data_IF_751127896009
#
_entry.id   IF_751127896009
#
_cell.length_a   1.000
_cell.length_b   1.000
_cell.length_c   1.000
_cell.angle_alpha   90.00
_cell.angle_beta   90.00
_cell.angle_gamma   90.00
#
_symmetry.space_group_name_H-M   'P 1'
#
loop_
_entity.id
_entity.type
_entity.pdbx_description
1 polymer ?
#
# COMPACT_ATOMS: atom_id res chain seq x y z
N UNK A 1 -17.93 -57.29 12.28
CA UNK A 1 -17.70 -58.51 12.33
C UNK A 1 -17.93 -58.98 11.14
N UNK A 2 -16.98 -59.93 10.42
CA UNK A 2 -17.65 -60.80 9.29
C UNK A 2 -16.61 -61.07 7.99
N UNK A 3 -15.61 -62.38 8.46
CA UNK A 3 -14.71 -63.05 7.45
C UNK A 3 -13.65 -62.09 6.56
N UNK A 4 -12.44 -62.98 7.03
CA UNK A 4 -11.25 -62.92 6.07
C UNK A 4 -11.68 -63.28 4.91
N UNK A 5 -10.56 -62.70 3.58
CA UNK A 5 -9.62 -64.07 3.01
C UNK A 5 -8.37 -63.25 2.61
N UNK A 6 -7.47 -63.84 2.24
CA UNK A 6 -5.89 -63.48 1.81
C UNK A 6 -5.38 -64.75 1.17
N UNK A 7 -4.96 -63.83 -0.18
CA UNK A 7 -3.14 -64.65 -0.27
C UNK A 7 -3.05 -63.25 -1.81
N UNK A 8 -1.68 -63.16 -1.81
CA UNK A 8 -0.40 -63.70 -2.81
C UNK A 8 -0.75 -64.10 -4.18
N UNK A 9 0.19 -63.60 -4.93
CA UNK A 9 1.85 -63.48 -5.19
C UNK A 9 1.93 -63.81 -6.95
N UNK A 10 3.04 -62.96 -6.56
CA UNK A 10 3.95 -63.21 -8.62
C UNK A 10 3.65 -62.16 -8.89
N UNK A 11 4.48 -61.47 -10.03
CA UNK A 11 6.33 -61.26 -10.18
C UNK A 11 6.36 -61.86 -11.22
N UNK A 12 6.50 -61.56 -12.33
CA UNK A 12 7.27 -62.48 -13.20
C UNK A 12 8.61 -61.33 -14.08
N UNK A 13 9.48 -61.74 -13.87
CA UNK A 13 10.86 -61.30 -14.54
C UNK A 13 10.52 -61.72 -16.18
N UNK A 14 11.44 -60.81 -17.00
CA UNK A 14 12.07 -61.31 -18.01
C UNK A 14 12.63 -60.84 -18.83
N UNK A 15 13.71 -60.86 -18.70
CA UNK A 15 15.60 -60.44 -18.66
C UNK A 15 15.79 -60.73 -20.27
N UNK A 16 16.14 -60.01 -21.40
CA UNK A 16 16.54 -60.02 -22.47
C UNK A 16 17.46 -58.45 -22.79
N UNK A 17 19.15 -58.82 -23.12
CA UNK A 17 20.10 -58.57 -23.46
C UNK A 17 19.48 -58.35 -24.51
N UNK A 18 20.34 -57.28 -25.95
CA UNK A 18 20.95 -57.14 -26.38
C UNK A 18 21.62 -56.10 -26.99
N UNK A 19 23.33 -56.22 -27.31
CA UNK A 19 23.92 -54.90 -27.87
C UNK A 19 23.93 -54.39 -28.87
N UNK A 20 24.11 -52.65 -28.81
CA UNK A 20 25.15 -52.72 -30.09
C UNK A 20 24.55 -51.69 -31.11
N UNK A 21 24.87 -50.60 -31.29
CA UNK A 21 24.91 -49.94 -32.73
C UNK A 21 23.78 -49.34 -33.64
N UNK A 22 23.61 -48.37 -33.75
CA UNK A 22 23.69 -47.53 -34.95
C UNK A 22 23.27 -45.30 -34.48
N UNK A 23 23.98 -44.78 -35.18
CA UNK A 23 23.72 -43.66 -34.73
C UNK A 23 22.56 -42.94 -36.03
N UNK A 24 21.29 -41.79 -35.05
CA UNK A 24 20.94 -41.23 -35.55
C UNK A 24 20.70 -39.70 -34.77
N UNK A 25 21.22 -38.78 -35.36
CA UNK A 25 21.16 -37.47 -34.82
C UNK A 25 19.56 -36.88 -34.89
N UNK A 26 19.26 -36.56 -34.47
CA UNK A 26 17.97 -35.26 -34.61
C UNK A 26 17.60 -34.37 -32.80
N UNK A 27 18.38 -33.28 -32.79
CA UNK A 27 17.79 -32.25 -31.78
C UNK A 27 16.68 -32.26 -32.12
N UNK A 28 15.68 -32.71 -30.58
CA UNK A 28 14.29 -31.73 -30.31
C UNK A 28 14.29 -31.15 -28.98
N UNK A 29 14.68 -29.73 -29.08
CA UNK A 29 14.18 -29.08 -27.88
C UNK A 29 12.75 -29.36 -27.71
N UNK A 30 12.78 -29.80 -25.48
CA UNK A 30 11.80 -29.69 -25.41
C UNK A 30 10.53 -28.91 -25.29
N UNK A 31 10.14 -27.81 -26.33
CA UNK A 31 8.96 -26.64 -26.36
C UNK A 31 7.69 -27.14 -25.61
N UNK A 32 7.02 -27.92 -25.64
CA UNK A 32 5.40 -28.50 -25.45
C UNK A 32 5.08 -28.37 -23.87
N UNK A 33 5.56 -28.08 -23.20
CA UNK A 33 5.53 -27.94 -21.41
C UNK A 33 4.78 -26.36 -21.26
N UNK A 34 5.17 -25.43 -21.81
CA UNK A 34 4.08 -24.22 -21.66
C UNK A 34 3.26 -23.81 -22.42
N UNK A 35 2.90 -24.12 -23.68
CA UNK A 35 1.63 -24.48 -24.55
C UNK A 35 0.65 -25.21 -24.18
N UNK A 36 0.67 -26.07 -23.57
CA UNK A 36 -0.41 -27.09 -22.86
C UNK A 36 -0.87 -26.29 -21.51
N UNK A 37 0.19 -25.64 -20.92
CA UNK A 37 -0.35 -25.28 -19.27
C UNK A 37 -1.11 -23.66 -19.80
N UNK A 38 -0.68 -23.06 -21.16
CA UNK A 38 -1.15 -21.75 -20.76
C UNK A 38 -2.78 -21.86 -21.56
N UNK A 39 -2.96 -23.00 -22.56
CA UNK A 39 -4.08 -23.12 -23.14
C UNK A 39 -5.19 -23.91 -22.20
N UNK A 40 -4.78 -24.53 -21.24
CA UNK A 40 -5.68 -25.33 -20.24
C UNK A 40 -5.95 -24.02 -19.22
N UNK A 41 -5.37 -23.33 -18.90
CA UNK A 41 -5.53 -21.91 -18.30
C UNK A 41 -6.11 -21.08 -18.70
N UNK A 42 -6.46 -20.32 -20.18
CA UNK A 42 -7.70 -20.09 -20.72
C UNK A 42 -8.49 -20.49 -20.75
N UNK A 43 -9.01 -21.90 -21.31
CA UNK A 43 -9.94 -22.72 -21.42
C UNK A 43 -10.39 -22.52 -19.98
N UNK A 44 -10.18 -22.71 -18.91
CA UNK A 44 -10.52 -22.41 -17.34
C UNK A 44 -11.22 -21.21 -17.14
N UNK A 45 -10.38 -19.81 -17.15
CA UNK A 45 -11.32 -18.55 -17.47
C UNK A 45 -12.27 -18.73 -18.19
N UNK A 46 -12.48 -18.77 -19.75
CA UNK A 46 -13.61 -19.20 -20.46
C UNK A 46 -14.80 -19.53 -19.74
N UNK A 47 -14.48 -20.65 -19.27
CA UNK A 47 -15.54 -21.47 -18.08
C UNK A 47 -15.96 -20.86 -17.14
N UNK A 48 -15.34 -19.99 -16.67
CA UNK A 48 -15.30 -19.37 -15.43
C UNK A 48 -16.29 -17.75 -15.85
N UNK A 49 -16.16 -17.38 -17.10
CA UNK A 49 -16.68 -16.16 -17.06
C UNK A 49 -17.93 -16.96 -17.52
N UNK A 50 -18.62 -17.90 -18.29
CA UNK A 50 -19.75 -18.69 -18.57
C UNK A 50 -20.14 -18.64 -17.16
N UNK A 51 -19.61 -19.32 -16.49
CA UNK A 51 -19.98 -19.47 -14.76
C UNK A 51 -21.01 -18.08 -14.14
N UNK A 52 -20.05 -16.86 -14.71
CA UNK A 52 -21.04 -15.45 -14.33
C UNK A 52 -22.32 -15.71 -14.19
N UNK A 53 -22.57 -16.23 -15.91
CA UNK A 53 -24.30 -16.02 -16.23
C UNK A 53 -24.96 -17.06 -15.39
N UNK A 54 -24.65 -17.89 -14.64
CA UNK A 54 -25.54 -18.54 -13.87
C UNK A 54 -26.55 -18.00 -12.76
N UNK A 55 -27.56 -18.44 -12.53
CA UNK A 55 -28.79 -17.91 -11.69
C UNK A 55 -28.51 -17.72 -10.08
N UNK A 56 -27.80 -18.57 -9.91
CA UNK A 56 -26.90 -19.44 -8.23
C UNK A 56 -25.73 -18.16 -8.06
N UNK A 57 -25.78 -17.52 -7.32
CA UNK A 57 -24.89 -16.41 -6.52
C UNK A 57 -24.38 -17.63 -5.95
N UNK A 58 -23.99 -18.95 -5.47
CA UNK A 58 -22.76 -19.47 -5.09
C UNK A 58 -21.97 -19.89 -6.34
N UNK A 59 -22.67 -20.26 -7.05
CA UNK A 59 -21.82 -20.55 -8.31
C UNK A 59 -20.58 -19.11 -9.01
N UNK A 60 -21.68 -18.10 -8.95
CA UNK A 60 -21.08 -16.81 -9.53
C UNK A 60 -20.14 -16.70 -8.63
N UNK A 61 -19.60 -17.01 -7.51
CA UNK A 61 -18.61 -16.26 -6.46
C UNK A 61 -17.64 -17.36 -6.05
N UNK A 62 -18.18 -18.54 -7.08
CA UNK A 62 -17.16 -19.32 -7.22
C UNK A 62 -15.99 -18.80 -7.93
N UNK A 63 -16.59 -19.03 -9.46
CA UNK A 63 -16.01 -17.97 -10.90
C UNK A 63 -15.38 -17.01 -10.69
N UNK A 64 -16.04 -16.13 -9.99
CA UNK A 64 -14.99 -14.81 -9.55
C UNK A 64 -13.54 -14.94 -8.71
N UNK A 65 -14.08 -16.36 -7.32
CA UNK A 65 -12.84 -17.04 -6.91
C UNK A 65 -11.63 -17.41 -7.95
N UNK A 66 -11.85 -18.54 -8.87
CA UNK A 66 -11.43 -18.93 -9.90
C UNK A 66 -10.43 -17.71 -10.77
N UNK A 67 -11.02 -16.42 -11.34
CA UNK A 67 -10.98 -15.63 -12.06
C UNK A 67 -9.60 -14.87 -11.38
N UNK A 68 -10.37 -14.20 -9.92
CA UNK A 68 -9.08 -13.69 -9.19
C UNK A 68 -7.53 -14.81 -8.90
N UNK A 69 -8.09 -16.15 -9.05
CA UNK A 69 -6.81 -16.97 -8.64
C UNK A 69 -5.89 -16.75 -9.82
N UNK A 70 -6.67 -16.38 -11.25
CA UNK A 70 -5.39 -16.78 -12.13
C UNK A 70 -5.14 -15.47 -12.65
N UNK A 71 -6.07 -14.31 -12.82
CA UNK A 71 -5.10 -13.27 -12.78
C UNK A 71 -4.28 -12.91 -11.69
N UNK A 72 -4.48 -13.50 -10.47
CA UNK A 72 -2.92 -13.12 -9.25
C UNK A 72 -1.85 -14.42 -9.91
N UNK A 73 -1.74 -15.38 -10.25
CA UNK A 73 -1.21 -16.33 -10.78
C UNK A 73 -0.36 -16.02 -12.37
N UNK A 74 -0.59 -14.92 -13.18
CA UNK A 74 -0.12 -14.85 -14.23
C UNK A 74 -1.03 -13.61 -14.42
N UNK A 75 -0.17 -12.50 -15.58
CA UNK A 75 -1.09 -11.14 -16.13
C UNK A 75 -1.67 -11.79 -17.45
N UNK A 76 -2.74 -12.16 -17.59
CA UNK A 76 -4.02 -12.45 -18.28
C UNK A 76 -4.08 -11.78 -19.71
N UNK A 77 -2.98 -10.81 -20.09
CA UNK A 77 -3.24 -10.24 -21.41
C UNK A 77 -4.23 -10.41 -22.73
N UNK A 78 -3.81 -11.44 -22.86
CA UNK A 78 -4.51 -12.25 -24.21
C UNK A 78 -6.30 -12.24 -23.92
N UNK A 79 -6.77 -12.40 -22.62
CA UNK A 79 -7.69 -12.72 -22.24
C UNK A 79 -8.36 -11.61 -22.07
N UNK A 80 -8.15 -10.31 -21.67
CA UNK A 80 -8.54 -9.19 -21.25
C UNK A 80 -8.85 -8.40 -22.56
N UNK A 81 -7.47 -8.72 -23.34
CA UNK A 81 -8.31 -8.23 -24.79
C UNK A 81 -9.29 -8.45 -25.33
N UNK A 82 -9.53 -9.61 -25.34
CA UNK A 82 -10.66 -10.61 -25.87
C UNK A 82 -12.10 -10.15 -25.26
N UNK A 83 -12.23 -10.23 -23.91
CA UNK A 83 -13.01 -10.69 -23.03
C UNK A 83 -13.15 -9.44 -21.81
N UNK A 84 -12.25 -8.09 -21.69
CA UNK A 84 -12.16 -7.33 -20.52
C UNK A 84 -14.09 -6.59 -20.44
N UNK A 85 -14.35 -6.36 -21.28
CA UNK A 85 -15.89 -5.61 -21.64
C UNK A 85 -16.70 -6.94 -20.95
N UNK A 86 -16.74 -7.90 -21.63
CA UNK A 86 -17.78 -8.38 -21.05
C UNK A 86 -17.81 -9.38 -19.10
N UNK A 87 -16.45 -9.68 -18.93
CA UNK A 87 -15.97 -9.52 -17.88
C UNK A 87 -16.70 -8.30 -17.01
N UNK A 88 -15.88 -7.39 -16.36
CA UNK A 88 -16.87 -6.50 -16.66
C UNK A 88 -17.92 -5.65 -16.49
N UNK A 89 -18.69 -6.03 -17.51
CA UNK A 89 -20.40 -6.03 -17.44
C UNK A 89 -20.87 -6.74 -16.17
N UNK A 90 -20.14 -8.48 -15.97
CA UNK A 90 -20.29 -9.44 -15.03
C UNK A 90 -20.63 -9.26 -13.65
N UNK A 91 -19.28 -8.45 -13.45
CA UNK A 91 -18.07 -7.53 -12.42
C UNK A 91 -19.56 -6.86 -11.45
N UNK A 92 -19.89 -5.68 -12.75
CA UNK A 92 -20.78 -4.83 -12.41
C UNK A 92 -22.31 -5.06 -11.76
N UNK A 93 -22.28 -6.18 -12.84
CA UNK A 93 -23.95 -6.88 -12.48
C UNK A 93 -24.09 -7.51 -10.98
N UNK A 94 -22.74 -8.12 -10.65
CA UNK A 94 -22.70 -9.25 -9.42
C UNK A 94 -22.43 -7.77 -8.67
N UNK A 95 -21.54 -6.55 -8.68
CA UNK A 95 -22.11 -5.69 -7.78
C UNK A 95 -23.74 -5.07 -7.37
N UNK A 96 -24.53 -4.90 -8.54
CA UNK A 96 -25.45 -4.40 -7.92
C UNK A 96 -26.45 -5.58 -7.54
N UNK A 97 -26.43 -6.73 -7.60
CA UNK A 97 -27.41 -7.60 -7.03
C UNK A 97 -26.94 -8.77 -6.50
N UNK A 98 -25.37 -8.60 -6.00
CA UNK A 98 -24.89 -10.59 -5.65
C UNK A 98 -24.96 -9.83 -4.10
N UNK A 99 -24.45 -10.99 -3.66
CA UNK A 99 -24.37 -10.91 -2.48
C UNK A 99 -23.48 -10.28 -1.72
N UNK A 100 -22.93 -9.74 -0.61
CA UNK A 100 -21.77 -9.60 0.25
C UNK A 100 -20.67 -9.85 -0.19
N UNK A 101 -20.72 -10.93 -0.25
CA UNK A 101 -19.35 -12.05 -0.72
C UNK A 101 -19.32 -11.87 -2.13
N UNK A 102 -20.10 -11.88 -3.18
CA UNK A 102 -19.88 -11.49 -4.47
C UNK A 102 -19.58 -10.45 -4.51
N UNK A 103 -20.08 -9.26 -4.09
CA UNK A 103 -19.75 -7.46 -4.42
C UNK A 103 -18.05 -7.81 -3.85
N UNK A 104 -17.81 -8.59 -2.65
CA UNK A 104 -16.31 -7.91 -2.59
C UNK A 104 -15.36 -8.67 -3.34
N UNK A 105 -15.91 -9.87 -4.19
CA UNK A 105 -15.22 -10.68 -4.99
C UNK A 105 -15.32 -10.27 -6.36
N UNK A 106 -16.94 -9.69 -6.69
CA UNK A 106 -16.56 -8.69 -7.72
C UNK A 106 -15.63 -7.60 -8.02
N UNK A 107 -15.71 -6.90 -7.04
CA UNK A 107 -14.76 -5.45 -6.57
C UNK A 107 -13.51 -5.74 -7.15
N UNK A 108 -12.67 -6.74 -6.21
CA UNK A 108 -11.12 -7.30 -6.48
C UNK A 108 -11.03 -7.51 -7.72
N UNK A 109 -12.00 -8.17 -8.72
CA UNK A 109 -11.90 -9.01 -9.98
C UNK A 109 -11.69 -7.57 -10.73
N UNK A 110 -12.53 -6.33 -10.87
CA UNK A 110 -12.34 -5.40 -11.15
C UNK A 110 -10.98 -4.40 -11.36
N UNK A 111 -10.12 -4.39 -10.11
CA UNK A 111 -9.63 -3.56 -9.51
C UNK A 111 -8.12 -4.64 -10.64
N UNK A 112 -7.97 -5.78 -10.12
CA UNK A 112 -6.87 -6.96 -11.12
C UNK A 112 -7.54 -6.78 -12.83
N UNK A 113 -8.91 -6.49 -13.07
CA UNK A 113 -8.69 -6.37 -14.88
C UNK A 113 -8.48 -4.84 -15.53
N UNK A 114 -8.45 -4.02 -14.30
CA UNK A 114 -7.88 -2.99 -14.57
C UNK A 114 -6.35 -3.08 -14.68
N UNK A 115 -5.54 -3.49 -13.20
CA UNK A 115 -4.43 -3.47 -13.55
C UNK A 115 -3.67 -4.25 -14.52
N UNK A 116 -4.67 -5.68 -15.06
CA UNK A 116 -3.81 -6.45 -16.63
C UNK A 116 -4.14 -5.46 -17.83
N UNK A 117 -5.01 -4.92 -17.68
CA UNK A 117 -5.47 -3.48 -18.96
C UNK A 117 -4.39 -2.66 -19.14
N UNK A 118 -3.98 -2.43 -18.08
CA UNK A 118 -2.63 -1.38 -18.13
C UNK A 118 -3.53 0.10 -18.12
N UNK A 119 -2.65 1.01 -18.87
CA UNK A 119 -2.56 2.50 -18.47
C UNK A 119 -3.42 2.77 -20.03
N UNK A 120 -4.45 3.23 -20.78
CA UNK A 120 -4.65 3.39 -21.98
C UNK A 120 -6.39 3.73 -21.79
N UNK A 121 -7.33 3.30 -23.04
CA UNK A 121 -8.77 3.98 -22.72
C UNK A 121 -9.90 2.71 -22.88
N UNK A 122 -8.97 1.40 -22.33
CA UNK A 122 -9.84 0.35 -21.53
C UNK A 122 -9.95 0.63 -20.13
N UNK A 123 -8.42 1.22 -19.56
CA UNK A 123 -8.97 1.42 -18.29
C UNK A 123 -9.62 2.56 -17.51
N UNK A 124 -9.59 3.42 -18.44
CA UNK A 124 -10.66 4.76 -18.73
C UNK A 124 -12.29 4.29 -18.37
N UNK A 125 -12.62 3.40 -19.70
CA UNK A 125 -13.62 2.51 -19.66
C UNK A 125 -14.15 1.89 -18.73
N UNK A 126 -13.64 1.24 -18.00
CA UNK A 126 -13.55 0.52 -16.77
C UNK A 126 -14.07 1.62 -15.91
N UNK A 127 -13.20 2.57 -15.63
CA UNK A 127 -13.32 3.44 -14.68
C UNK A 127 -14.74 3.99 -14.75
N UNK A 128 -15.42 4.80 -15.90
CA UNK A 128 -16.47 5.54 -15.96
C UNK A 128 -17.24 4.64 -15.68
N UNK A 129 -17.76 3.53 -16.02
CA UNK A 129 -18.50 2.54 -16.25
C UNK A 129 -19.25 1.60 -14.57
N UNK A 130 -17.88 1.67 -14.16
CA UNK A 130 -17.86 1.29 -12.64
C UNK A 130 -18.52 2.44 -11.67
N UNK A 131 -17.83 3.90 -12.04
CA UNK A 131 -18.34 4.80 -10.76
C UNK A 131 -20.21 4.75 -10.50
N UNK A 132 -21.07 4.66 -11.48
CA UNK A 132 -22.26 4.64 -11.01
C UNK A 132 -22.84 3.35 -10.02
N UNK A 133 -22.57 2.07 -10.46
CA UNK A 133 -22.57 1.27 -10.01
C UNK A 133 -22.14 1.23 -8.30
N UNK A 134 -20.83 1.22 -8.40
CA UNK A 134 -19.88 1.54 -7.03
C UNK A 134 -20.51 2.78 -5.88
N UNK A 135 -20.91 3.47 -6.71
CA UNK A 135 -21.63 4.93 -6.26
C UNK A 135 -22.85 4.36 -5.43
N UNK A 136 -23.96 3.59 -6.27
CA UNK A 136 -24.66 2.83 -5.49
C UNK A 136 -24.56 1.88 -4.48
N UNK A 137 -23.26 1.11 -5.04
CA UNK A 137 -22.95 0.00 -3.79
C UNK A 137 -22.81 0.57 -2.64
N UNK A 138 -22.41 1.54 -2.27
CA UNK A 138 -22.14 2.23 -0.87
C UNK A 138 -23.32 2.73 -0.22
N UNK A 139 -24.53 3.27 -0.95
CA UNK A 139 -25.53 3.60 -0.07
C UNK A 139 -26.47 2.00 0.40
N UNK A 140 -26.26 1.16 -0.04
CA UNK A 140 -27.19 -0.18 0.02
C UNK A 140 -26.71 -0.95 1.25
N UNK A 141 -25.66 -0.81 2.10
CA UNK A 141 -25.81 -1.19 3.23
C UNK A 141 -24.32 -0.75 4.23
N UNK A 142 -24.38 -0.98 5.18
CA UNK A 142 -22.99 -0.39 6.47
C UNK A 142 -21.89 -1.65 6.61
N UNK A 143 -21.31 -2.57 5.93
CA UNK A 143 -20.87 -3.75 6.08
C UNK A 143 -19.55 -2.69 5.95
N UNK A 144 -18.48 -3.13 7.20
CA UNK A 144 -17.44 -2.66 6.94
C UNK A 144 -16.44 -3.27 6.08
N UNK A 145 -16.40 -4.50 6.09
CA UNK A 145 -15.54 -5.50 4.73
C UNK A 145 -16.32 -4.88 3.07
N UNK A 146 -17.05 -4.81 3.03
CA UNK A 146 -18.03 -4.66 1.88
C UNK A 146 -17.77 -3.38 1.26
N UNK A 147 -17.33 -2.27 2.41
CA UNK A 147 -17.09 -1.08 1.63
C UNK A 147 -15.57 -0.86 1.45
N UNK A 148 -14.99 -1.53 2.59
CA UNK A 148 -13.11 -1.67 2.04
C UNK A 148 -13.35 -2.01 0.71
N UNK A 149 -13.74 -3.55 0.03
CA UNK A 149 -13.50 -4.20 -1.22
C UNK A 149 -14.06 -3.23 -2.47
N UNK A 150 -15.01 -2.23 -1.87
CA UNK A 150 -15.70 -1.44 -2.99
C UNK A 150 -14.81 0.41 -3.10
N UNK A 151 -13.89 0.29 -1.67
CA UNK A 151 -13.02 1.33 -1.91
C UNK A 151 -11.57 1.36 -2.31
N UNK A 152 -11.07 0.29 -2.31
CA UNK A 152 -10.23 -0.31 -2.94
C UNK A 152 -10.42 -0.64 -4.23
N UNK A 153 -11.25 -1.60 -5.03
CA UNK A 153 -12.21 -1.35 -6.41
C UNK A 153 -11.77 0.28 -6.37
N UNK A 154 -12.76 1.10 -6.34
CA UNK A 154 -12.58 2.54 -7.01
C UNK A 154 -11.44 3.13 -6.84
N UNK A 155 -10.42 3.28 -5.63
CA UNK A 155 -9.03 3.66 -5.95
C UNK A 155 -8.01 2.88 -6.96
N UNK A 156 -7.96 1.58 -7.14
CA UNK A 156 -7.28 1.34 -8.28
C UNK A 156 -7.89 1.63 -9.48
N UNK A 157 -8.92 1.22 -9.60
CA UNK A 157 -9.76 1.45 -11.34
C UNK A 157 -8.96 3.21 -12.00
N UNK A 158 -9.34 3.59 -10.53
CA UNK A 158 -9.40 5.63 -10.54
C UNK A 158 -7.43 6.02 -10.83
N UNK A 159 -6.98 4.78 -10.09
CA UNK A 159 -5.37 5.00 -10.19
C UNK A 159 -4.52 4.33 -11.59
N UNK A 160 -5.68 3.76 -11.90
CA UNK A 160 -5.33 2.94 -13.92
C UNK A 160 -5.70 3.85 -14.82
N UNK A 161 -6.88 4.07 -14.75
CA UNK A 161 -8.18 4.63 -15.75
C UNK A 161 -7.88 6.55 -15.84
N UNK A 162 -7.87 6.93 -14.60
CA UNK A 162 -8.15 8.37 -14.02
C UNK A 162 -6.79 9.40 -14.30
N UNK A 163 -7.04 9.68 -16.03
CA UNK A 163 -6.18 10.27 -16.79
C UNK A 163 -6.01 11.94 -16.27
N UNK A 164 -7.27 12.31 -15.73
CA UNK A 164 -7.15 13.46 -15.26
C UNK A 164 -7.67 13.98 -14.08
N UNK A 165 -6.77 15.52 -13.62
CA UNK A 165 -7.08 15.31 -11.85
C UNK A 165 -8.24 15.55 -11.68
N UNK A 166 -9.60 15.87 -12.63
CA UNK A 166 -10.74 16.19 -12.29
C UNK A 166 -11.38 14.76 -11.77
N UNK A 167 -11.67 13.55 -12.63
CA UNK A 167 -11.85 12.32 -12.57
C UNK A 167 -11.19 11.37 -11.08
N UNK A 168 -9.85 11.81 -10.57
CA UNK A 168 -9.25 12.05 -9.27
C UNK A 168 -10.47 12.19 -8.10
N UNK A 169 -10.10 13.08 -8.32
CA UNK A 169 -11.19 14.61 -7.61
C UNK A 169 -12.24 13.72 -7.11
N UNK A 170 -13.28 14.04 -8.68
CA UNK A 170 -14.43 12.66 -8.45
C UNK A 170 -14.62 11.82 -7.98
N UNK A 171 -13.71 10.93 -7.92
CA UNK A 171 -13.13 9.78 -7.08
C UNK A 171 -13.25 9.66 -5.51
N UNK A 172 -11.98 10.53 -5.37
CA UNK A 172 -12.24 11.10 -3.73
C UNK A 172 -13.02 11.57 -3.32
N UNK A 173 -13.91 12.78 -4.06
CA UNK A 173 -14.95 13.11 -3.13
C UNK A 173 -15.92 12.08 -2.65
N UNK A 174 -16.17 11.05 -3.97
CA UNK A 174 -17.24 9.94 -3.54
C UNK A 174 -16.92 9.00 -2.46
N UNK A 175 -15.55 9.27 -2.38
CA UNK A 175 -15.37 8.36 -0.86
C UNK A 175 -15.00 9.27 0.25
N UNK A 176 -14.90 10.83 0.14
CA UNK A 176 -14.93 11.64 1.06
C UNK A 176 -16.51 11.56 1.91
N UNK A 177 -17.33 11.47 0.47
CA UNK A 177 -19.04 11.15 1.22
C UNK A 177 -19.03 10.38 2.24
N UNK A 178 -18.45 9.55 2.18
CA UNK A 178 -18.90 8.07 3.51
C UNK A 178 -18.38 8.53 4.80
N UNK A 179 -17.35 9.15 5.15
CA UNK A 179 -16.97 9.90 6.28
C UNK A 179 -17.58 11.20 6.75
N UNK A 180 -17.69 12.02 5.64
CA UNK A 180 -18.71 13.13 5.65
C UNK A 180 -19.54 13.86 4.64
N UNK A 181 -20.72 13.18 5.02
CA UNK A 181 -21.70 13.05 3.98
C UNK A 181 -22.19 14.72 4.12
N UNK A 182 -22.32 15.05 2.74
CA UNK A 182 -22.75 16.21 2.54
C UNK A 182 -24.24 16.67 2.82
N UNK A 183 -24.48 17.65 4.05
CA UNK A 183 -25.40 17.38 5.05
C UNK A 183 -27.39 17.81 4.34
N UNK A 184 -27.78 16.37 3.33
CA UNK A 184 -29.05 16.99 3.00
C UNK A 184 -29.92 16.56 4.12
N UNK A 185 -30.97 17.55 4.40
CA UNK A 185 -32.35 17.67 5.27
C UNK A 185 -32.59 16.19 4.93
N UNK A 186 -32.67 15.92 6.45
CA UNK A 186 -33.29 14.29 6.80
C UNK A 186 -32.68 12.96 6.86
N UNK A 187 -31.86 12.71 6.65
CA UNK A 187 -30.67 11.23 6.61
C UNK A 187 -29.65 11.42 8.13
N UNK A 188 -30.72 10.43 8.35
CA UNK A 188 -29.61 9.43 10.13
C UNK A 188 -28.46 9.14 9.73
N UNK A 189 -27.44 10.17 9.95
CA UNK A 189 -26.23 9.79 9.59
C UNK A 189 -25.64 8.79 10.83
N UNK A 190 -25.15 7.06 10.17
CA UNK A 190 -24.87 6.42 10.89
C UNK A 190 -23.31 6.63 10.78
N UNK A 191 -22.91 6.85 11.97
CA UNK A 191 -21.68 7.23 12.48
C UNK A 191 -20.68 5.95 11.89
N UNK A 192 -19.72 6.28 10.84
CA UNK A 192 -19.02 5.11 10.34
C UNK A 192 -18.05 4.34 11.11
N UNK A 193 -18.32 3.23 11.30
CA UNK A 193 -16.91 2.73 12.29
C UNK A 193 -15.68 3.12 12.17
N UNK A 194 -14.77 2.28 12.84
CA UNK A 194 -13.11 2.82 12.62
C UNK A 194 -12.46 1.98 11.60
N UNK A 195 -12.69 0.82 10.96
CA UNK A 195 -12.23 0.24 9.83
C UNK A 195 -12.59 0.87 8.55
N UNK A 196 -14.41 1.36 8.32
CA UNK A 196 -14.79 2.20 7.04
C UNK A 196 -13.93 3.43 6.92
N UNK A 197 -13.77 4.24 8.73
CA UNK A 197 -12.93 5.42 8.26
C UNK A 197 -11.76 4.97 7.95
N UNK A 198 -11.06 3.80 8.18
CA UNK A 198 -9.49 3.42 8.13
C UNK A 198 -9.60 3.54 6.60
N UNK A 199 -10.01 2.74 5.59
CA UNK A 199 -10.22 2.63 4.52
C UNK A 199 -10.24 3.53 3.24
N UNK A 200 -11.26 4.19 4.43
CA UNK A 200 -11.86 5.81 3.24
C UNK A 200 -10.26 6.25 3.42
N UNK A 201 -9.82 6.75 4.43
CA UNK A 201 -8.31 7.46 4.16
C UNK A 201 -7.80 6.93 3.80
N UNK A 202 -7.24 5.76 3.69
CA UNK A 202 -6.03 4.73 3.21
C UNK A 202 -6.20 4.89 1.57
N UNK A 203 -7.68 4.81 1.27
CA UNK A 203 -7.87 4.65 -0.63
C UNK A 203 -7.64 6.36 -1.28
N UNK A 204 -8.48 7.30 -0.15
CA UNK A 204 -8.38 8.86 -0.36
C UNK A 204 -6.63 8.68 -0.44
N UNK A 205 -6.06 8.57 0.32
CA UNK A 205 -4.43 9.25 0.44
C UNK A 205 -3.91 8.64 -0.82
N UNK A 206 -4.12 7.41 -1.03
CA UNK A 206 -3.47 6.54 -2.26
C UNK A 206 -3.41 7.23 -3.27
N UNK A 207 -5.47 7.62 -3.62
CA UNK A 207 -5.42 8.54 -5.58
C UNK A 207 -4.66 10.07 -5.22
N UNK A 208 -4.15 10.12 -3.48
CA UNK A 208 -3.58 11.86 -3.32
C UNK A 208 -2.38 11.95 -3.79
N UNK A 209 -1.97 10.40 -3.89
CA UNK A 209 -0.37 10.19 -4.41
C UNK A 209 0.02 10.48 -6.22
N UNK A 210 -1.11 10.31 -6.56
CA UNK A 210 -0.90 10.38 -8.24
C UNK A 210 -1.68 11.96 -8.90
N UNK A 211 -2.03 12.69 -7.16
CA UNK A 211 -2.25 14.28 -7.83
C UNK A 211 -1.30 15.24 -7.83
N UNK A 212 -1.23 16.04 -8.97
CA UNK A 212 -0.04 17.10 -8.85
C UNK A 212 -0.57 18.25 -7.48
N UNK A 213 0.16 18.79 -6.36
CA UNK A 213 -0.89 19.40 -5.64
C UNK A 213 -1.43 20.70 -6.27
N UNK A 214 -1.44 20.96 -7.39
CA UNK A 214 -2.43 22.18 -7.83
C UNK A 214 -3.94 21.57 -8.21
N UNK A 215 -3.93 20.17 -8.20
CA UNK A 215 -5.60 19.96 -9.17
C UNK A 215 -6.87 19.60 -7.73
N UNK A 216 -6.34 20.40 -6.78
CA UNK A 216 -7.30 20.24 -5.57
C UNK A 216 -7.31 21.79 -4.73
N UNK A 217 -9.23 22.01 -4.67
CA UNK A 217 -9.40 23.32 -4.20
C UNK A 217 -8.67 23.72 -3.02
N UNK A 218 -8.65 25.13 -2.53
CA UNK A 218 -7.54 25.32 -1.01
C UNK A 218 -8.90 24.79 -0.02
N UNK A 219 -10.00 24.88 -0.69
CA UNK A 219 -11.33 24.68 0.65
C UNK A 219 -11.12 23.00 1.08
N UNK A 220 -10.94 22.39 -0.46
CA UNK A 220 -10.92 20.61 -0.13
C UNK A 220 -9.87 20.50 0.93
N UNK A 221 -8.90 20.93 0.91
CA UNK A 221 -7.17 20.65 1.62
C UNK A 221 -7.29 21.25 3.28
N UNK A 222 -8.10 22.33 3.48
CA UNK A 222 -8.44 23.04 4.27
C UNK A 222 -9.26 22.20 5.75
N UNK A 223 -10.32 21.46 5.16
CA UNK A 223 -11.36 20.50 5.26
C UNK A 223 -10.81 19.26 5.56
N UNK A 224 -10.15 19.09 4.94
CA UNK A 224 -9.05 17.52 4.97
C UNK A 224 -8.35 17.77 5.71
N UNK A 225 -7.00 18.51 6.16
CA UNK A 225 -6.63 18.59 6.86
C UNK A 225 -6.95 18.84 8.70
N UNK A 226 -8.10 19.51 8.82
CA UNK A 226 -8.67 19.76 9.98
C UNK A 226 -9.34 18.43 10.19
N UNK A 227 -10.04 17.59 9.47
CA UNK A 227 -10.75 16.69 9.60
C UNK A 227 -9.65 15.15 9.75
N UNK A 228 -8.77 15.23 9.48
CA UNK A 228 -7.78 14.28 9.58
C UNK A 228 -6.93 14.23 11.09
N UNK A 229 -6.39 15.77 11.23
CA UNK A 229 -5.74 16.12 12.07
C UNK A 229 -6.75 16.00 13.89
N UNK A 230 -8.11 16.07 13.70
CA UNK A 230 -9.42 15.37 14.48
C UNK A 230 -9.03 13.76 14.44
N UNK A 231 -8.70 12.93 13.58
CA UNK A 231 -8.58 11.55 13.64
C UNK A 231 -7.58 11.00 14.59
N UNK A 232 -6.18 11.96 14.67
CA UNK A 232 -5.34 11.37 15.40
C UNK A 232 -5.42 11.59 16.80
N UNK A 233 -6.73 11.89 17.12
CA UNK A 233 -6.97 11.66 18.85
C UNK A 233 -7.92 11.34 18.86
N UNK A 234 -8.07 10.15 18.27
CA UNK A 234 -9.57 8.68 18.05
C UNK A 234 -8.33 7.83 18.90
N UNK A 235 -9.22 6.88 19.55
CA UNK A 235 -8.35 5.93 20.38
C UNK A 235 -8.51 4.45 19.28
N UNK A 236 -8.64 4.94 18.32
CA UNK A 236 -8.59 3.55 17.36
C UNK A 236 -7.19 4.08 16.68
N UNK A 237 -6.39 2.95 16.70
CA UNK A 237 -4.77 2.86 16.10
C UNK A 237 -4.91 3.19 14.22
N UNK A 238 -5.64 2.52 13.92
CA UNK A 238 -5.60 2.29 12.75
C UNK A 238 -6.53 3.57 11.85
N UNK A 239 -7.14 4.33 12.36
CA UNK A 239 -7.59 5.44 12.09
C UNK A 239 -6.51 6.20 12.23
N UNK A 240 -5.95 6.26 13.48
CA UNK A 240 -4.61 7.11 13.71
C UNK A 240 -3.56 6.76 12.73
N UNK A 241 -3.29 5.84 12.58
CA UNK A 241 -2.56 5.56 11.67
C UNK A 241 -2.27 6.11 10.20
N UNK A 242 -3.46 5.73 9.71
CA UNK A 242 -4.13 6.27 8.24
C UNK A 242 -3.91 7.58 7.93
N UNK A 243 -4.54 8.44 9.23
CA UNK A 243 -5.04 10.04 9.41
C UNK A 243 -3.16 10.32 9.62
N UNK A 244 -2.33 9.50 10.00
CA UNK A 244 -0.90 9.89 9.41
C UNK A 244 -0.28 9.99 8.48
N UNK A 245 -0.63 8.80 8.17
CA UNK A 245 -0.21 8.89 6.69
C UNK A 245 -0.46 9.55 5.87
N UNK A 246 -1.52 9.51 5.50
CA UNK A 246 -2.60 10.63 4.95
C UNK A 246 -2.05 12.21 4.61
N UNK A 247 -1.61 13.16 6.10
CA UNK A 247 -1.26 13.96 6.58
C UNK A 247 0.16 14.31 5.82
N UNK A 248 0.88 13.39 6.22
CA UNK A 248 2.57 13.43 5.66
C UNK A 248 2.18 13.67 4.16
N UNK A 249 1.72 12.77 3.13
CA UNK A 249 1.33 13.05 2.05
C UNK A 249 0.74 14.18 1.13
N UNK A 250 -0.57 15.02 2.65
CA UNK A 250 -0.97 15.86 2.29
C UNK A 250 0.25 17.01 2.15
N UNK A 251 1.22 16.90 3.21
CA UNK A 251 2.37 17.71 3.52
C UNK A 251 3.11 17.66 2.04
N UNK A 252 3.63 16.45 1.77
CA UNK A 252 4.40 15.93 0.40
C UNK A 252 4.37 16.67 -0.56
N UNK A 253 2.63 16.97 -0.86
CA UNK A 253 2.20 16.59 -2.43
C UNK A 253 1.62 18.28 -2.38
N UNK A 254 1.45 18.67 -1.31
CA UNK A 254 0.40 20.09 -1.22
C UNK A 254 1.67 20.76 -0.31
N UNK A 255 3.08 20.85 -0.49
CA UNK A 255 3.98 21.56 -0.15
C UNK A 255 3.56 23.01 -0.19
N UNK A 256 3.68 23.65 1.56
CA UNK A 256 2.78 24.82 2.34
C UNK A 256 3.33 26.08 1.72
N UNK A 257 4.32 25.77 1.27
CA UNK A 257 4.90 27.01 -0.52
C UNK A 257 3.82 27.44 -1.49
N UNK A 258 3.32 26.18 -2.20
CA UNK A 258 2.57 26.61 -3.15
C UNK A 258 1.36 27.09 -2.61
N UNK A 259 0.69 26.35 -1.41
CA UNK A 259 -0.85 27.58 -1.03
C UNK A 259 -0.36 29.27 -0.87
N UNK A 260 1.20 29.19 -0.42
CA UNK A 260 1.36 30.60 -0.11
C UNK A 260 1.16 31.20 -1.65
N UNK A 261 2.33 30.87 -2.20
CA UNK A 261 2.58 31.07 -3.76
C UNK A 261 0.97 31.61 -4.38
N UNK A 262 0.18 30.58 -4.29
CA UNK A 262 -1.19 30.95 -5.18
C UNK A 262 -1.83 32.21 -4.20
N UNK A 263 -1.67 32.15 -3.32
CA UNK A 263 -2.48 33.51 -2.69
C UNK A 263 -1.43 35.36 -3.30
N UNK A 264 -0.19 34.48 -3.67
CA UNK A 264 0.50 35.93 -4.26
C UNK A 264 0.49 35.83 -5.48
N UNK A 265 0.05 35.02 -6.22
CA UNK A 265 -0.35 35.73 -7.45
C UNK A 265 -1.52 36.14 -8.55
N UNK A 266 -2.47 36.71 -7.58
CA UNK A 266 -3.50 37.44 -7.57
C UNK A 266 -3.58 38.78 -7.30
N UNK A 267 -2.32 39.21 -7.82
CA UNK A 267 -2.16 41.09 -7.94
C UNK A 267 -2.24 41.59 -9.02
N UNK A 268 -3.99 41.72 -9.46
CA UNK A 268 -4.26 42.63 -10.72
C UNK A 268 -5.12 43.02 -10.41
N UNK A 269 -5.68 44.44 -10.03
CA UNK A 269 -6.50 45.50 -9.38
C UNK A 269 -7.84 44.94 -8.96
N UNK A 270 -7.85 45.06 -7.71
CA UNK A 270 -8.72 45.92 -6.94
C UNK A 270 -8.34 45.91 -5.34
N UNK A 271 -8.45 47.08 -4.80
CA UNK A 271 -8.04 47.12 -3.44
C UNK A 271 -9.56 46.49 -2.32
N UNK A 272 -9.38 45.27 -1.88
CA UNK A 272 -10.15 45.34 -0.90
C UNK A 272 -10.26 43.46 -0.28
N UNK A 273 -8.90 43.00 -0.41
CA UNK A 273 -8.68 41.14 -0.14
C UNK A 273 -7.38 41.13 0.53
N UNK A 274 -6.62 42.18 1.04
CA UNK A 274 -5.59 41.99 1.91
C UNK A 274 -5.96 41.05 2.86
N UNK A 275 -7.05 40.75 3.55
CA UNK A 275 -7.04 40.00 4.94
C UNK A 275 -7.32 38.81 5.11
N UNK A 276 -8.13 37.97 4.19
CA UNK A 276 -8.35 36.90 4.08
C UNK A 276 -7.26 36.08 3.48
N UNK A 277 -6.83 36.28 2.75
CA UNK A 277 -5.33 35.63 2.02
C UNK A 277 -4.37 35.22 3.71
N UNK A 278 -4.10 36.43 4.31
CA UNK A 278 -3.22 36.11 5.39
C UNK A 278 -3.68 35.07 6.51
N UNK A 279 -5.09 35.49 6.90
CA UNK A 279 -6.09 34.96 7.91
C UNK A 279 -5.46 33.07 7.11
N UNK A 280 -6.03 33.13 6.52
CA UNK A 280 -5.81 31.36 5.69
C UNK A 280 -4.91 30.57 6.10
N UNK A 281 -3.47 31.78 5.63
CA UNK A 281 -2.22 31.15 6.11
C UNK A 281 -1.84 31.02 7.48
N UNK A 282 -2.45 31.90 8.13
CA UNK A 282 -2.47 31.98 10.09
C UNK A 282 -2.77 30.61 10.31
N UNK A 283 -3.83 30.50 9.87
CA UNK A 283 -4.63 29.19 9.88
C UNK A 283 -3.97 28.17 9.72
N UNK A 284 -3.23 27.47 8.49
CA UNK A 284 -2.95 26.83 8.43
C UNK A 284 -2.05 26.21 8.98
N UNK A 285 -0.51 26.89 9.53
CA UNK A 285 0.34 26.96 10.37
C UNK A 285 -0.09 26.93 11.55
N UNK A 286 -1.28 27.41 12.19
CA UNK A 286 -1.72 26.76 13.41
C UNK A 286 -2.34 25.47 13.52
N UNK A 287 -2.61 25.24 12.43
CA UNK A 287 -3.07 23.69 12.38
C UNK A 287 -2.20 22.67 12.34
N UNK A 288 -0.95 23.38 11.31
CA UNK A 288 0.59 22.23 11.45
C UNK A 288 1.12 22.27 12.82
N UNK A 289 0.84 23.37 13.25
CA UNK A 289 1.35 23.21 14.74
C UNK A 289 0.55 22.76 15.59
N UNK A 290 -0.51 22.53 15.63
CA UNK A 290 -1.46 21.66 16.21
C UNK A 290 -1.13 19.88 15.78
N UNK A 291 -1.22 19.92 14.53
CA UNK A 291 -1.04 18.41 13.89
C UNK A 291 0.76 18.04 14.88
N UNK A 292 1.74 18.98 14.42
CA UNK A 292 2.93 18.36 15.02
C UNK A 292 2.89 18.01 16.61
N UNK A 293 2.25 18.60 16.78
CA UNK A 293 2.12 18.31 18.88
C UNK A 293 1.18 17.06 19.04
N UNK A 294 0.10 16.78 18.19
CA UNK A 294 -0.27 15.33 18.43
C UNK A 294 0.84 14.46 17.86
N UNK A 295 1.16 15.00 16.67
CA UNK A 295 1.96 13.32 16.19
C UNK A 295 3.35 13.41 17.11
N UNK A 296 4.07 14.34 17.71
CA UNK A 296 4.66 14.34 18.84
C UNK A 296 4.48 13.45 20.00
N UNK A 297 3.10 13.80 20.60
CA UNK A 297 2.79 12.69 21.40
C UNK A 297 2.43 11.59 21.11
N UNK A 298 2.06 11.37 20.20
CA UNK A 298 1.79 9.82 19.28
C UNK A 298 3.18 8.89 19.07
N UNK A 299 4.10 9.57 18.82
CA UNK A 299 5.29 9.21 18.83
C UNK A 299 5.90 8.52 20.01
N UNK A 300 5.78 9.29 21.23
CA UNK A 300 5.81 8.78 22.48
C UNK A 300 5.12 8.26 23.27
N UNK A 301 3.69 7.72 22.76
CA UNK A 301 2.71 7.38 23.57
C UNK A 301 3.38 5.51 24.17
N UNK A 302 2.87 5.92 25.83
CA UNK A 302 3.57 5.03 26.67
C UNK A 302 2.58 3.51 26.07
N UNK A 303 3.30 1.97 26.43
CA UNK A 303 2.35 1.55 26.02
C UNK A 303 1.06 0.67 26.96
N UNK A 304 0.06 1.35 27.18
CA UNK A 304 -1.25 0.80 28.27
C UNK A 304 -0.70 -0.57 28.04
N UNK A 305 -0.82 -1.05 29.32
CA UNK A 305 -1.55 -2.49 29.83
C UNK A 305 -2.70 -2.94 28.74
N UNK A 306 -2.17 -4.24 28.56
CA UNK A 306 -2.90 -4.67 27.42
C UNK A 306 -2.64 -4.59 25.88
N UNK A 307 -2.03 -3.74 25.41
CA UNK A 307 -1.80 -3.83 23.71
C UNK A 307 -0.71 -4.64 23.15
N UNK A 308 -0.46 -5.32 22.24
CA UNK A 308 -0.06 -6.33 21.61
C UNK A 308 1.46 -5.57 21.42
N UNK A 309 2.79 -5.50 22.52
CA UNK A 309 3.77 -4.96 22.00
C UNK A 309 4.79 -4.52 21.01
N UNK A 310 4.00 -5.57 20.11
CA UNK A 310 4.70 -5.24 18.48
C UNK A 310 4.13 -4.22 17.85
N UNK A 311 2.21 -4.50 17.81
CA UNK A 311 1.55 -3.63 17.18
C UNK A 311 1.86 -2.11 17.60
N UNK A 312 1.89 -1.81 18.86
CA UNK A 312 2.45 -0.45 19.47
C UNK A 312 3.29 -0.35 18.83
N UNK A 313 4.69 -0.79 18.59
CA UNK A 313 6.16 -0.61 18.22
C UNK A 313 5.71 -0.13 16.85
N UNK A 314 4.80 -0.40 16.22
CA UNK A 314 4.82 0.05 14.36
C UNK A 314 4.08 1.16 14.32
N UNK A 315 2.99 1.90 15.22
CA UNK A 315 2.58 3.03 15.13
C UNK A 315 3.72 4.13 15.59
N UNK A 316 4.20 3.69 16.82
CA UNK A 316 5.55 4.58 17.68
C UNK A 316 6.57 5.39 16.04
N UNK A 317 6.75 4.11 15.28
CA UNK A 317 7.63 4.42 14.69
C UNK A 317 7.32 4.97 13.07
N UNK A 318 5.97 4.51 12.39
CA UNK A 318 5.76 6.22 12.24
C UNK A 318 5.12 6.98 12.27
N UNK A 319 5.20 7.08 13.84
CA UNK A 319 4.93 8.60 13.77
C UNK A 319 6.27 9.58 14.49
N UNK A 320 7.43 8.67 14.57
CA UNK A 320 8.76 9.26 14.47
C UNK A 320 8.87 9.55 13.30
N UNK A 321 9.11 8.54 12.47
CA UNK A 321 9.09 9.04 10.60
C UNK A 321 7.98 10.08 10.17
N UNK A 322 6.91 10.18 10.48
CA UNK A 322 5.97 11.43 9.96
C UNK A 322 6.42 12.83 11.04
N UNK A 323 7.08 12.55 11.84
CA UNK A 323 7.54 13.89 12.73
C UNK A 323 8.68 14.28 12.40
N UNK A 324 9.82 13.80 11.88
CA UNK A 324 10.97 14.05 11.57
C UNK A 324 10.73 14.18 9.99
N UNK A 325 9.87 13.82 9.33
CA UNK A 325 8.89 14.45 7.99
C UNK A 325 8.51 15.85 8.17
N UNK A 326 7.63 15.88 9.48
CA UNK A 326 7.29 17.32 9.17
C UNK A 326 8.29 18.56 10.24
N UNK A 327 9.16 18.17 10.75
CA UNK A 327 9.88 19.10 11.31
C UNK A 327 11.24 19.36 10.82
N UNK A 328 12.10 18.05 10.09
CA UNK A 328 13.25 18.28 9.23
C UNK A 328 13.07 18.52 7.73
N UNK A 329 11.65 17.83 7.02
CA UNK A 329 12.08 17.03 5.65
C UNK A 329 12.30 15.87 5.01
N UNK A 330 12.70 15.39 6.24
CA UNK A 330 13.74 13.91 6.02
C UNK A 330 12.04 12.64 6.02
N UNK A 331 11.85 12.25 4.85
CA UNK A 331 11.13 11.45 4.43
C UNK A 331 12.26 9.40 4.52
N UNK A 332 11.03 8.93 5.10
CA UNK A 332 11.54 7.90 5.48
C UNK A 332 12.23 6.86 4.39
N UNK A 333 13.20 6.64 4.12
CA UNK A 333 13.86 5.47 2.94
C UNK A 333 13.81 3.82 3.15
N UNK A 334 13.13 3.29 2.41
CA UNK A 334 13.00 1.61 2.79
C UNK A 334 13.36 1.29 1.34
N UNK A 335 13.43 0.04 1.38
CA UNK A 335 13.95 -1.25 0.73
C UNK A 335 13.35 -2.29 0.79
N UNK A 336 12.51 -2.82 -0.61
CA UNK A 336 12.08 -3.94 -0.27
C UNK A 336 12.58 -5.19 -2.02
N UNK A 337 13.18 -5.97 -1.74
CA UNK A 337 13.86 -7.09 -2.44
C UNK A 337 12.60 -7.51 -3.03
N UNK A 338 12.42 -7.67 -4.03
CA UNK A 338 11.61 -8.14 -5.76
C UNK A 338 12.71 -9.11 -6.29
N UNK A 339 12.41 -10.28 -6.28
CA UNK A 339 13.53 -11.55 -7.10
C UNK A 339 14.49 -11.28 -6.38
N UNK A 340 15.81 -10.53 -8.19
CA UNK A 340 16.71 -10.11 -7.15
C UNK A 340 17.29 -8.68 -7.45
N UNK A 341 15.99 -8.02 -7.68
CA UNK A 341 16.19 -6.38 -7.33
C UNK A 341 15.77 -6.12 -6.28
N UNK A 342 16.08 -4.66 -5.78
CA UNK A 342 15.96 -4.04 -4.48
C UNK A 342 15.14 -2.85 -4.93
N UNK A 343 13.55 -2.26 -5.03
CA UNK A 343 13.10 -1.35 -4.99
C UNK A 343 13.13 -0.50 -3.88
N UNK A 344 13.19 0.77 -3.82
CA UNK A 344 13.65 1.86 -2.88
C UNK A 344 12.99 3.11 -2.75
N UNK A 345 11.92 3.23 -1.79
CA UNK A 345 10.99 4.12 -1.70
C UNK A 345 12.02 5.39 -0.64
N UNK A 346 11.77 7.12 -1.13
CA UNK A 346 12.65 8.08 -0.63
C UNK A 346 11.60 9.03 -0.73
N UNK A 347 10.01 8.63 -1.19
CA UNK A 347 8.79 9.42 -0.50
C UNK A 347 7.40 8.71 0.21
N UNK A 348 7.27 9.36 0.80
CA UNK A 348 5.74 8.90 0.89
C UNK A 348 4.41 8.79 0.37
N UNK A 349 4.70 9.56 -0.59
CA UNK A 349 3.69 8.68 -2.00
C UNK A 349 4.26 7.56 -2.45
N UNK A 350 5.67 7.52 -2.92
CA UNK A 350 5.97 6.08 -3.40
C UNK A 350 5.61 4.79 -2.10
N UNK A 351 5.86 5.28 -0.96
CA UNK A 351 5.84 4.46 0.43
C UNK A 351 4.30 4.02 0.61
N UNK A 352 3.01 5.10 0.27
CA UNK A 352 1.65 4.64 0.53
C UNK A 352 1.27 4.29 -0.68
N UNK A 353 1.87 4.00 -2.31
CA UNK A 353 1.58 3.39 -3.24
C UNK A 353 2.13 2.17 -3.15
N UNK A 354 3.22 2.11 -2.45
CA UNK A 354 4.33 0.52 -2.43
C UNK A 354 3.23 -0.31 -0.74
N UNK A 355 2.92 0.48 -0.01
CA UNK A 355 2.25 -0.02 1.24
C UNK A 355 1.30 -1.08 1.29
N UNK A 356 0.59 -0.51 2.04
CA UNK A 356 -0.66 -2.25 2.22
C UNK A 356 -2.06 -2.33 1.36
N UNK A 357 -2.11 -1.17 0.49
CA UNK A 357 -3.51 -1.00 -0.58
C UNK A 357 -2.93 -2.08 -2.15
N UNK A 358 -1.47 -1.87 -2.38
CA UNK A 358 -1.21 -2.69 -3.55
C UNK A 358 -0.76 -3.96 -3.26
N UNK A 359 -0.64 -4.21 -2.08
CA UNK A 359 -0.28 -5.85 -1.44
C UNK A 359 -1.61 -6.52 -0.97
N UNK A 360 -2.77 -5.88 -0.66
CA UNK A 360 -3.85 -6.38 -0.25
C UNK A 360 -4.38 -6.68 -1.55
N UNK A 361 -4.68 -6.24 -2.75
CA UNK A 361 -5.13 -6.15 -4.20
C UNK A 361 -4.55 -7.23 -4.77
N UNK A 362 -2.97 -7.70 -4.27
CA UNK A 362 -2.10 -8.60 -5.73
C UNK A 362 -1.95 -9.85 -4.40
N UNK A 363 -2.91 -9.87 -3.21
CA UNK A 363 -2.55 -10.97 -2.15
C UNK A 363 -0.67 -11.17 -1.91
N UNK A 364 -0.37 -9.94 -1.63
CA UNK A 364 1.68 -9.95 -2.19
C UNK A 364 2.19 -9.71 -1.18
N UNK A 365 2.45 -10.11 -0.02
CA UNK A 365 3.29 -9.55 1.26
C UNK A 365 5.18 -9.44 1.38
N UNK A 366 5.55 -8.39 0.59
CA UNK A 366 6.60 -8.70 0.56
C UNK A 366 7.78 -8.65 1.82
N UNK A 367 9.09 -9.06 2.01
CA UNK A 367 9.65 -9.12 3.20
C UNK A 367 10.12 -7.76 3.06
N UNK A 368 9.80 -6.39 3.93
CA UNK A 368 10.54 -5.03 3.66
C UNK A 368 11.73 -5.65 4.79
N UNK A 369 12.88 -4.62 4.50
CA UNK A 369 14.13 -4.37 5.25
C UNK A 369 14.09 -2.83 5.48
N UNK A 370 13.94 -2.84 6.82
CA UNK A 370 14.22 -1.26 7.14
C UNK A 370 15.35 -1.10 7.26
N UNK A 371 15.90 0.00 6.70
CA UNK A 371 17.94 0.33 6.83
C UNK A 371 18.13 0.77 7.97
N UNK A 372 17.08 1.61 8.64
CA UNK A 372 17.59 1.65 10.03
C UNK A 372 17.62 0.64 11.26
N UNK A 373 17.62 -0.81 10.88
CA UNK A 373 16.77 -1.36 12.34
C UNK A 373 16.89 -2.90 12.02
N UNK A 374 18.73 -2.94 12.42
CA UNK A 374 18.84 -4.56 11.94
C UNK A 374 19.97 -4.98 10.75
N UNK A 375 20.77 -5.09 10.30
CA UNK A 375 22.39 -5.31 9.70
C UNK A 375 21.69 -7.22 9.61
N UNK A 376 20.71 -7.38 8.82
CA UNK A 376 20.61 -8.85 8.37
C UNK A 376 21.72 -8.53 7.14
N UNK A 377 22.81 -8.65 7.33
CA UNK A 377 24.26 -8.78 6.29
C UNK A 377 24.06 -9.83 5.57
N UNK A 378 23.86 -9.87 4.19
CA UNK A 378 23.89 -11.32 3.33
C UNK A 378 25.45 -12.19 3.83
N UNK A 379 25.71 -13.57 3.90
CA UNK A 379 27.03 -13.92 3.92
C UNK A 379 28.07 -13.64 3.21
N UNK A 380 27.82 -12.91 2.23
CA UNK A 380 28.46 -12.10 0.92
C UNK A 380 29.00 -11.36 2.09
N UNK A 381 28.21 -9.78 1.96
CA UNK A 381 28.75 -8.97 2.79
C UNK A 381 29.32 -9.02 4.28
N UNK A 382 28.96 -10.34 4.94
CA UNK A 382 29.50 -10.43 6.20
C UNK A 382 30.77 -10.72 6.23
N UNK A 383 31.21 -11.20 4.68
CA UNK A 383 32.76 -11.83 4.42
C UNK A 383 33.59 -10.56 4.14
N UNK A 384 32.83 -9.47 3.32
CA UNK A 384 33.27 -8.49 2.89
C UNK A 384 33.32 -7.33 3.88
N UNK A 385 32.59 -7.29 4.87
CA UNK A 385 32.51 -6.07 6.29
C UNK A 385 33.12 -6.72 7.37
N UNK A 386 32.82 -7.92 7.82
CA UNK A 386 33.19 -8.69 9.21
C UNK A 386 34.35 -9.81 9.30
N UNK A 387 34.75 -9.61 7.66
CA UNK A 387 36.57 -10.56 7.51
C UNK A 387 37.52 -9.67 8.70
N UNK A 388 38.22 -10.50 9.16
CA UNK A 388 39.49 -9.97 10.17
C UNK A 388 40.81 -9.13 8.78
N UNK A 389 40.48 -9.46 7.65
CA UNK A 389 41.38 -8.77 6.23
C UNK A 389 40.35 -8.19 5.92
N UNK A 390 39.34 -7.84 6.13
CA UNK A 390 39.02 -6.36 4.91
C UNK A 390 39.61 -5.18 5.17
N UNK A 391 39.69 -4.45 3.94
CA UNK A 391 39.85 -3.35 3.78
C UNK A 391 39.22 -2.29 4.77
N UNK A 392 37.87 -2.85 4.73
CA UNK A 392 36.67 -1.40 5.64
C UNK A 392 36.84 -2.00 6.87
N UNK A 393 37.38 -3.06 7.50
CA UNK A 393 37.81 -3.20 9.24
C UNK A 393 38.88 -2.83 9.14
N UNK A 394 40.31 -3.12 8.52
CA UNK A 394 41.18 -2.12 8.73
C UNK A 394 41.24 -0.96 9.10
N UNK A 395 40.35 -0.19 8.14
CA UNK A 395 40.21 1.19 7.96
C UNK A 395 39.18 1.72 9.29
N UNK A 396 38.28 0.75 9.70
CA UNK A 396 37.15 1.32 11.08
C UNK A 396 37.97 1.04 11.95
N UNK A 397 39.42 0.15 12.10
CA UNK A 397 39.96 -0.23 13.77
C UNK A 397 41.22 0.62 13.65
N UNK A 398 41.85 0.89 12.59
CA UNK A 398 42.32 2.64 12.72
C UNK A 398 41.90 3.74 13.19
N UNK A 399 40.30 3.85 12.71
CA UNK A 399 39.97 5.14 12.77
C UNK A 399 39.05 4.61 14.56
N UNK A 400 38.93 4.09 15.04
CA UNK A 400 38.63 3.36 16.50
C UNK A 400 39.79 3.73 17.42
N UNK A 401 40.82 3.25 17.15
CA UNK A 401 42.40 3.29 17.47
C UNK A 401 42.95 4.73 17.84
N UNK A 402 42.48 5.56 16.30
CA UNK A 402 42.82 7.30 16.79
C UNK A 402 41.44 7.68 17.89
N UNK A 403 40.49 7.58 17.44
CA UNK A 403 39.67 7.74 18.99
C UNK A 403 39.96 7.48 20.28
N UNK A 404 40.54 6.32 20.20
CA UNK A 404 40.82 5.65 21.85
C UNK A 404 42.20 6.76 22.47
N UNK A 405 43.30 6.67 21.34
CA UNK A 405 44.04 7.44 21.67
C UNK A 405 43.60 8.65 21.65
N UNK A 406 42.92 10.22 21.01
CA UNK A 406 42.17 10.79 21.76
C UNK A 406 41.46 11.34 22.65
N UNK A 407 40.72 10.15 23.07
CA UNK A 407 40.47 9.78 24.75
C UNK A 407 41.46 10.01 25.75
N UNK A 408 42.26 9.16 25.87
CA UNK A 408 42.69 8.56 26.91
C UNK A 408 43.72 10.07 26.53
N UNK A 409 44.13 10.99 26.30
CA UNK A 409 44.54 12.19 26.02
C UNK A 409 44.08 13.02 26.81
N UNK A 410 42.49 13.12 26.24
CA UNK A 410 41.56 14.00 27.58
C UNK A 410 41.76 13.23 28.97
N UNK A 411 41.84 12.27 29.63
CA UNK A 411 42.05 11.89 30.04
C UNK A 411 42.81 12.21 31.55
N UNK A 412 44.00 12.43 30.50
CA UNK A 412 45.25 12.88 31.45
C UNK A 412 45.17 14.31 32.12
N UNK A 413 44.31 14.68 31.89
CA UNK A 413 44.26 16.48 32.14
C UNK A 413 42.86 16.17 33.49
N UNK A 414 42.50 15.36 33.85
CA UNK A 414 41.23 16.10 35.02
C UNK A 414 41.87 15.15 36.32
N UNK A 415 43.25 14.63 36.92
CA UNK A 415 43.22 14.49 38.05
C UNK A 415 44.77 15.06 38.54
N UNK A 416 45.14 16.27 38.50
CA UNK A 416 45.87 16.91 38.79
C UNK A 416 45.24 18.05 39.64
N UNK A 417 45.33 18.82 40.89
CA UNK A 417 44.75 19.69 41.26
C UNK A 417 43.41 19.18 42.66
N UNK A 418 44.01 18.14 43.79
CA UNK A 418 43.40 18.65 45.17
C UNK A 418 44.11 17.86 46.05
N UNK A 419 45.56 18.02 46.73
CA UNK A 419 45.68 17.46 47.96
C UNK A 419 47.34 18.45 48.27
N UNK A 420 47.48 19.10 49.07
CA UNK A 420 46.80 20.15 50.26
C UNK A 420 48.09 20.99 50.89
N UNK A 421 47.08 22.17 51.24
CA UNK A 421 48.28 22.32 52.19
C UNK A 421 47.26 22.45 53.81
N UNK A 422 47.50 22.15 54.09
CA UNK A 422 47.41 21.91 56.02
C UNK A 422 48.47 22.36 56.27
N UNK A 423 48.85 23.35 57.31
CA UNK A 423 49.50 24.04 58.18
C UNK A 423 51.18 22.79 58.92
N UNK A 424 52.15 24.02 58.97
CA UNK A 424 53.39 24.13 59.28
C UNK A 424 54.62 24.92 59.32
#
# INVERSE_FOLDING_TARGET
MGKRRTQRKNAAMLDSDDDNSSVTSSSTMSVSGTEELEVNKDSLLDEAVDALYEKRGSTREKALTVIIEAFNGNLQHQFVEKKFATLLHQCLNSIKKGSKKEISLASHAIGLLALTVGLGDNAREILEESITPLSQAFKSGSESSKIASLLECLAIITFVGGNDPEETEKSMQIMWQLVHPKLGSNVITVKPSAAVITAVVSAWSFLLTTMDGRGLSPKIWQGSITYLSSLLDKDDRSVRIAAGEALAVIFEVGSLEKFAAEFKGSSDGSVSEGNKSKEGYSHIQGLKGKILNQVRDLSMEAGGKGSAKKVLNDQRNLFKDVLEFLEDGYCPETSMKIGWDSLQTSTWSQLIQENEFLKDVFGFTPKRRNLLGSEHISNSEKRIYKSPNSVINKVRTQHLNKQRMLSEGRNIGHFAVNVGDEDS
#
